data_IF_156269259986
#
_entry.id   IF_156269259986
#
_cell.length_a   1.000
_cell.length_b   1.000
_cell.length_c   1.000
_cell.angle_alpha   90.00
_cell.angle_beta   90.00
_cell.angle_gamma   90.00
#
_symmetry.space_group_name_H-M   'P 1'
#
loop_
_entity.id
_entity.type
_entity.pdbx_description
1 polymer ?
#
# COMPACT_ATOMS: atom_id res chain seq x y z
N UNK A 1 4.31 -28.30 -13.07
CA UNK A 1 4.33 -28.32 -14.07
C UNK A 1 5.29 -27.00 -14.61
N UNK A 2 6.08 -27.20 -15.13
CA UNK A 2 6.74 -26.06 -15.82
C UNK A 2 5.68 -25.25 -17.18
N UNK A 3 6.51 -23.88 -16.47
CA UNK A 3 5.52 -23.11 -17.61
C UNK A 3 6.53 -22.56 -18.38
N UNK A 4 6.64 -22.94 -19.71
CA UNK A 4 8.21 -22.52 -20.50
C UNK A 4 7.99 -20.64 -20.78
N UNK A 5 8.82 -20.02 -20.40
CA UNK A 5 9.18 -18.91 -20.67
C UNK A 5 9.44 -18.33 -22.36
N UNK A 6 9.18 -17.74 -22.36
CA UNK A 6 9.03 -16.77 -23.49
C UNK A 6 11.10 -16.60 -23.67
N UNK A 7 11.19 -17.49 -24.88
CA UNK A 7 12.77 -16.62 -25.24
C UNK A 7 13.83 -17.48 -24.63
N UNK A 8 13.72 -18.75 -24.00
CA UNK A 8 14.76 -19.90 -23.34
C UNK A 8 15.21 -19.19 -22.22
N UNK A 9 14.02 -18.76 -21.63
CA UNK A 9 14.01 -18.20 -20.12
C UNK A 9 13.66 -19.22 -19.37
N UNK A 10 14.24 -19.48 -18.29
CA UNK A 10 13.86 -20.46 -17.18
C UNK A 10 12.51 -20.50 -17.02
N UNK A 11 11.75 -21.62 -17.07
CA UNK A 11 10.42 -21.40 -16.89
C UNK A 11 10.07 -21.26 -15.71
N UNK A 12 8.77 -20.75 -15.37
CA UNK A 12 8.50 -20.50 -13.95
C UNK A 12 7.70 -21.83 -13.48
N UNK A 13 8.27 -22.15 -12.08
CA UNK A 13 8.05 -23.70 -11.43
C UNK A 13 6.63 -22.83 -10.78
N UNK A 14 6.33 -23.69 -10.54
CA UNK A 14 4.60 -23.21 -9.42
C UNK A 14 5.12 -22.92 -7.75
N UNK A 15 6.56 -24.20 -7.53
CA UNK A 15 6.81 -23.69 -6.26
C UNK A 15 7.86 -22.27 -6.41
N UNK A 16 8.07 -21.65 -7.12
CA UNK A 16 8.91 -20.30 -6.80
C UNK A 16 7.38 -19.30 -6.90
N UNK A 17 6.63 -19.62 -6.57
CA UNK A 17 5.63 -18.76 -6.23
C UNK A 17 5.40 -18.89 -4.63
N UNK A 18 5.73 -19.61 -4.22
CA UNK A 18 5.97 -20.57 -2.93
C UNK A 18 6.48 -19.25 -1.77
N UNK A 19 5.56 -18.70 -0.44
CA UNK A 19 6.10 -17.64 0.03
C UNK A 19 7.35 -18.06 1.01
N UNK A 20 6.90 -19.71 1.10
CA UNK A 20 8.85 -19.93 1.83
C UNK A 20 10.08 -20.27 0.95
N UNK A 21 9.61 -20.14 -0.47
CA UNK A 21 10.70 -20.10 -0.91
C UNK A 21 11.22 -18.80 -1.27
N UNK A 22 10.11 -17.83 -1.72
CA UNK A 22 11.05 -16.44 -1.84
C UNK A 22 11.28 -15.71 -0.16
N UNK A 23 11.10 -16.09 0.84
CA UNK A 23 12.12 -15.90 1.96
C UNK A 23 13.09 -16.58 2.09
N UNK A 24 13.20 -17.96 1.82
CA UNK A 24 14.56 -18.61 1.54
C UNK A 24 15.46 -18.25 0.73
N UNK A 25 15.02 -17.35 -0.45
CA UNK A 25 15.94 -16.38 -1.40
C UNK A 25 16.28 -14.94 -0.87
N UNK A 26 15.55 -14.46 -0.16
CA UNK A 26 15.50 -13.03 1.14
C UNK A 26 16.83 -13.21 2.02
N UNK A 27 16.69 -14.57 2.90
CA UNK A 27 17.23 -14.67 3.36
C UNK A 27 19.10 -14.94 3.12
N UNK A 28 19.27 -15.05 1.66
CA UNK A 28 20.24 -15.65 1.30
C UNK A 28 20.94 -13.92 0.69
N UNK A 29 20.11 -13.10 0.34
CA UNK A 29 20.43 -11.83 -0.27
C UNK A 29 20.17 -11.21 1.15
N UNK A 30 19.69 -10.47 2.28
CA UNK A 30 19.83 -10.29 3.29
C UNK A 30 21.20 -10.51 4.03
N UNK A 31 21.93 -11.55 4.18
CA UNK A 31 23.68 -11.73 4.31
C UNK A 31 24.27 -10.67 3.74
N UNK A 32 23.66 -10.02 2.88
CA UNK A 32 24.58 -9.13 1.84
C UNK A 32 25.06 -7.68 2.25
N UNK A 33 24.86 -7.07 3.33
CA UNK A 33 25.43 -6.47 4.05
C UNK A 33 24.12 -4.47 4.59
N UNK A 34 23.33 -5.13 5.37
CA UNK A 34 22.15 -4.14 5.85
C UNK A 34 22.20 -4.61 6.79
N UNK A 35 22.92 -4.72 7.75
CA UNK A 35 22.76 -5.20 8.75
C UNK A 35 22.37 -4.47 9.72
N UNK A 36 23.36 -3.30 9.74
CA UNK A 36 23.19 -1.91 10.78
C UNK A 36 21.81 -0.91 10.08
N UNK A 37 21.41 -1.19 9.18
CA UNK A 37 20.18 -0.07 8.65
C UNK A 37 19.31 -0.62 9.31
N UNK A 38 18.73 0.81 9.78
CA UNK A 38 16.57 0.44 10.56
C UNK A 38 16.29 0.38 8.86
N UNK A 39 15.80 -0.82 8.93
CA UNK A 39 14.27 -1.08 8.27
C UNK A 39 13.32 -1.21 8.68
N UNK A 40 12.37 -0.15 8.07
CA UNK A 40 10.87 0.10 8.55
C UNK A 40 10.03 0.00 6.70
N UNK A 41 9.47 -1.38 6.76
CA UNK A 41 8.39 -1.33 5.73
C UNK A 41 6.68 -0.64 5.57
N UNK A 42 6.94 0.11 5.29
CA UNK A 42 5.29 1.26 5.33
C UNK A 42 4.63 0.58 3.94
N UNK A 43 4.83 -0.58 3.88
CA UNK A 43 3.68 -1.44 2.78
C UNK A 43 3.33 -3.03 2.92
N UNK A 44 3.18 -3.40 4.12
CA UNK A 44 3.00 -4.95 4.49
C UNK A 44 1.96 -5.05 4.68
N UNK A 45 1.64 -6.26 3.95
CA UNK A 45 -0.03 -6.69 3.84
C UNK A 45 0.12 -8.13 4.78
N UNK A 46 -1.77 -7.90 5.40
CA UNK A 46 -2.22 -9.40 6.06
C UNK A 46 -3.14 -9.94 4.82
N UNK A 47 -3.53 -11.22 4.91
CA UNK A 47 -4.11 -11.69 4.11
C UNK A 47 -5.73 -11.75 5.14
N UNK A 48 -6.24 -10.48 4.85
CA UNK A 48 -7.80 -10.44 6.25
C UNK A 48 -8.59 -11.53 5.46
N UNK A 49 -8.59 -12.16 4.42
CA UNK A 49 -9.49 -13.07 3.42
C UNK A 49 -9.47 -14.12 4.32
N UNK A 50 -8.09 -14.22 4.97
CA UNK A 50 -8.13 -16.04 6.01
C UNK A 50 -8.28 -15.97 6.85
N UNK A 51 -8.48 -14.78 7.24
CA UNK A 51 -8.96 -14.12 8.87
C UNK A 51 -10.71 -13.37 8.80
N UNK A 52 -11.81 -14.23 7.88
CA UNK A 52 -12.82 -13.32 7.17
C UNK A 52 -13.97 -13.90 8.08
N UNK A 53 -13.55 -15.01 8.91
CA UNK A 53 -14.63 -15.39 9.88
C UNK A 53 -14.41 -14.73 10.88
N UNK A 54 -13.34 -14.52 11.46
CA UNK A 54 -13.15 -13.82 12.62
C UNK A 54 -13.48 -11.80 12.31
N UNK A 55 -13.62 -11.79 11.38
CA UNK A 55 -13.73 -9.91 10.87
C UNK A 55 -15.35 -9.91 10.74
N UNK A 56 -15.60 -10.84 10.17
CA UNK A 56 -17.61 -10.38 9.67
C UNK A 56 -18.42 -10.50 11.17
N UNK A 57 -18.13 -11.25 12.31
CA UNK A 57 -18.51 -10.95 13.66
C UNK A 57 -18.65 -9.64 13.88
N UNK A 58 -17.61 -9.05 14.16
CA UNK A 58 -17.28 -7.65 14.40
C UNK A 58 -18.14 -6.36 13.51
N UNK A 59 -18.85 -6.89 12.58
CA UNK A 59 -19.37 -5.56 12.23
C UNK A 59 -20.38 -5.54 12.98
N UNK A 60 -20.46 -4.07 13.03
CA UNK A 60 -21.93 -3.98 14.30
C UNK A 60 -22.98 -3.78 13.75
N UNK A 61 -23.12 -2.54 12.63
CA UNK A 61 -24.44 -3.21 11.38
C UNK A 61 -25.21 -4.72 11.81
N UNK A 62 -26.03 -4.95 12.03
CA UNK A 62 -26.48 -6.42 11.48
C UNK A 62 -26.97 -6.81 10.24
N UNK A 63 -27.40 -6.17 9.74
CA UNK A 63 -28.09 -5.88 7.93
C UNK A 63 -26.32 -6.16 7.23
N UNK A 64 -25.58 -5.35 6.88
CA UNK A 64 -24.27 -5.43 6.51
C UNK A 64 -23.99 -6.68 7.09
N UNK A 65 -23.89 -7.06 8.28
CA UNK A 65 -23.17 -8.58 8.86
C UNK A 65 -23.22 -9.88 8.48
N UNK A 66 -24.79 -9.58 7.61
CA UNK A 66 -25.63 -10.82 7.51
C UNK A 66 -25.72 -10.75 5.79
N UNK A 67 -25.70 -9.36 5.50
CA UNK A 67 -24.97 -9.50 4.05
C UNK A 67 -23.40 -10.02 3.66
N UNK A 68 -22.70 -9.99 4.37
CA UNK A 68 -20.96 -10.28 3.95
C UNK A 68 -20.95 -11.60 4.46
N UNK A 69 -22.18 -12.60 5.20
CA UNK A 69 -22.08 -13.99 5.48
C UNK A 69 -22.46 -14.57 4.45
N UNK A 70 -23.38 -13.86 3.56
CA UNK A 70 -24.06 -14.20 2.53
C UNK A 70 -23.46 -14.72 1.04
N UNK A 71 -22.87 -13.21 1.27
CA UNK A 71 -21.57 -13.25 0.21
C UNK A 71 -20.47 -14.05 0.29
N UNK A 72 -20.29 -14.79 1.54
CA UNK A 72 -19.32 -15.65 1.24
C UNK A 72 -19.77 -17.34 0.81
N UNK A 73 -20.76 -17.37 0.41
CA UNK A 73 -21.54 -18.52 0.05
C UNK A 73 -21.18 -18.19 -1.30
N UNK A 74 -21.88 -17.15 -2.06
CA UNK A 74 -21.99 -16.87 -3.28
C UNK A 74 -20.23 -16.82 -3.68
N UNK A 75 -19.40 -15.81 -3.23
CA UNK A 75 -17.93 -15.64 -3.84
C UNK A 75 -17.21 -17.59 -4.27
N UNK A 76 -17.40 -18.12 -2.97
CA UNK A 76 -17.28 -19.88 -3.46
C UNK A 76 -17.97 -20.20 -4.33
N UNK A 77 -19.02 -19.80 -5.13
CA UNK A 77 -19.79 -20.31 -6.23
C UNK A 77 -19.07 -19.80 -7.36
N UNK A 78 -18.98 -18.68 -7.42
CA UNK A 78 -18.24 -17.59 -8.64
C UNK A 78 -17.15 -17.81 -8.84
N UNK A 79 -15.77 -18.29 -7.84
CA UNK A 79 -14.81 -18.26 -8.22
C UNK A 79 -14.78 -19.57 -8.97
N UNK A 80 -15.37 -20.57 -8.88
CA UNK A 80 -15.83 -21.96 -10.12
C UNK A 80 -15.78 -21.25 -11.26
N UNK A 81 -16.41 -20.27 -11.82
CA UNK A 81 -16.38 -20.17 -13.35
C UNK A 81 -17.12 -18.43 -13.09
N UNK A 82 -15.56 -17.62 -13.47
CA UNK A 82 -15.99 -16.21 -13.62
C UNK A 82 -16.85 -15.55 -14.82
N UNK A 83 -18.04 -15.64 -14.83
CA UNK A 83 -18.81 -15.97 -16.18
C UNK A 83 -19.32 -14.58 -16.59
N UNK A 84 -18.65 -13.28 -16.17
CA UNK A 84 -19.33 -12.40 -16.45
C UNK A 84 -18.88 -11.04 -16.67
N UNK A 85 -17.66 -10.86 -16.59
CA UNK A 85 -16.76 -8.96 -16.60
C UNK A 85 -15.51 -9.74 -16.90
N UNK A 86 -15.23 -10.49 -17.70
CA UNK A 86 -13.52 -10.86 -18.32
C UNK A 86 -13.43 -9.67 -19.36
N UNK A 87 -14.61 -9.00 -19.79
CA UNK A 87 -14.20 -7.77 -21.28
C UNK A 87 -13.67 -8.37 -22.02
N UNK A 88 -12.66 -7.99 -22.62
CA UNK A 88 -11.60 -8.60 -23.86
C UNK A 88 -10.70 -8.90 -23.28
N UNK A 89 -10.44 -9.40 -21.93
CA UNK A 89 -9.40 -10.12 -21.13
C UNK A 89 -9.13 -11.33 -21.58
N UNK A 90 -7.57 -11.59 -21.65
CA UNK A 90 -7.17 -13.08 -21.86
C UNK A 90 -6.58 -13.74 -21.00
N UNK A 91 -7.03 -14.67 -20.64
CA UNK A 91 -6.79 -15.65 -19.35
C UNK A 91 -5.81 -16.53 -19.64
N UNK A 92 -5.47 -16.78 -20.60
CA UNK A 92 -4.08 -17.39 -21.28
C UNK A 92 -2.86 -16.99 -20.66
N UNK A 93 -1.91 -18.02 -19.75
CA UNK A 93 -0.53 -18.01 -19.66
C UNK A 93 -0.65 -16.74 -18.36
N UNK A 94 -1.98 -15.79 -17.36
CA UNK A 94 -1.90 -15.48 -16.67
C UNK A 94 -0.75 -16.22 -15.00
N UNK A 95 -0.24 -15.84 -14.51
CA UNK A 95 0.05 -15.96 -13.59
C UNK A 95 -0.65 -15.46 -12.27
N UNK A 96 -0.73 -16.36 -11.14
CA UNK A 96 -1.56 -15.86 -10.08
C UNK A 96 -1.16 -15.09 -9.27
N UNK A 97 -1.76 -13.81 -8.73
CA UNK A 97 -1.25 -12.90 -8.17
C UNK A 97 -0.99 -13.29 -6.58
N UNK A 98 -1.61 -13.63 -6.15
CA UNK A 98 -1.73 -14.17 -4.76
C UNK A 98 -0.67 -15.59 -4.85
N UNK A 99 0.16 -15.49 -3.96
CA UNK A 99 1.24 -16.70 -3.61
C UNK A 99 0.30 -17.52 -2.46
N UNK A 100 0.53 -18.78 -2.78
CA UNK A 100 0.47 -19.70 -1.83
C UNK A 100 0.21 -19.94 -0.12
N UNK A 101 -0.42 -18.94 0.09
CA UNK A 101 -0.03 -19.02 1.81
C UNK A 101 -0.51 -19.90 2.64
N UNK A 102 -1.68 -20.29 1.65
CA UNK A 102 -2.41 -21.43 2.83
C UNK A 102 -1.36 -22.51 3.06
N UNK A 103 -0.40 -22.92 2.06
CA UNK A 103 0.42 -23.53 2.27
C UNK A 103 1.34 -23.74 3.33
N UNK A 104 1.70 -22.35 4.01
CA UNK A 104 2.18 -22.27 5.49
C UNK A 104 1.23 -22.61 6.71
N UNK A 105 2.39 -23.55 7.49
CA UNK A 105 1.93 -23.54 8.44
C UNK A 105 2.62 -23.05 9.67
N UNK A 106 1.44 -22.77 10.99
CA UNK A 106 2.34 -21.72 12.12
C UNK A 106 2.13 -22.78 12.88
N UNK A 107 3.16 -22.55 14.22
CA UNK A 107 2.96 -23.36 15.23
C UNK A 107 2.19 -23.73 16.28
N UNK A 108 1.30 -22.47 15.99
CA UNK A 108 -0.10 -22.05 17.32
C UNK A 108 0.58 -21.87 18.34
N UNK A 109 1.46 -21.28 18.27
CA UNK A 109 1.81 -20.31 19.97
C UNK A 109 0.74 -19.67 20.74
N UNK A 110 0.17 -19.63 20.33
CA UNK A 110 -1.36 -18.43 20.79
C UNK A 110 -0.91 -17.13 20.49
N UNK A 111 -0.52 -17.28 19.61
CA UNK A 111 -0.18 -15.74 18.57
C UNK A 111 -1.19 -16.17 17.65
N UNK A 112 -1.52 -14.73 16.91
CA UNK A 112 -2.46 -15.05 15.82
C UNK A 112 -1.52 -14.99 14.84
N UNK A 113 -2.27 -16.40 13.90
CA UNK A 113 -1.84 -16.45 12.50
C UNK A 113 -1.11 -15.46 11.25
N UNK A 114 -1.79 -14.27 11.52
CA UNK A 114 -1.95 -13.36 10.92
C UNK A 114 -0.82 -12.61 11.07
N UNK A 115 -0.02 -12.20 12.78
CA UNK A 115 0.78 -11.71 13.06
C UNK A 115 2.05 -12.47 12.99
N UNK A 116 2.16 -14.15 13.37
CA UNK A 116 2.89 -15.45 13.20
C UNK A 116 3.79 -14.54 11.61
N UNK A 117 2.84 -14.79 11.28
CA UNK A 117 3.22 -14.47 9.27
C UNK A 117 4.34 -13.80 9.01
N UNK A 118 3.50 -12.72 9.44
CA UNK A 118 4.03 -11.11 9.24
C UNK A 118 5.55 -10.99 9.73
N UNK A 119 5.83 -11.21 11.25
CA UNK A 119 7.05 -11.42 11.95
C UNK A 119 8.14 -12.75 11.27
N UNK A 120 7.60 -13.83 11.14
CA UNK A 120 8.36 -14.60 10.17
C UNK A 120 8.88 -14.06 8.98
N UNK A 121 8.00 -13.57 8.53
CA UNK A 121 8.62 -12.54 6.65
C UNK A 121 9.67 -11.46 7.05
N UNK A 122 9.05 -10.54 7.75
CA UNK A 122 9.99 -9.54 8.51
C UNK A 122 11.42 -10.11 9.09
N UNK A 123 11.49 -11.33 9.85
CA UNK A 123 12.85 -11.99 10.18
C UNK A 123 13.51 -12.30 8.55
N UNK A 124 12.60 -12.87 7.89
CA UNK A 124 13.22 -13.68 6.50
C UNK A 124 13.87 -12.13 5.36
N UNK A 125 13.62 -10.91 5.97
CA UNK A 125 13.65 -10.37 5.09
C UNK A 125 14.83 -9.34 5.44
N UNK A 126 14.99 -9.47 7.06
CA UNK A 126 15.61 -8.12 7.79
C UNK A 126 14.97 -6.95 7.72
N UNK A 127 13.42 -6.85 8.45
CA UNK A 127 12.61 -5.95 8.77
C UNK A 127 12.36 -5.70 10.28
N UNK A 128 12.78 -4.39 10.59
CA UNK A 128 12.90 -4.54 11.76
C UNK A 128 11.57 -4.16 12.20
N UNK A 129 10.74 -3.34 11.43
CA UNK A 129 8.95 -2.65 12.18
C UNK A 129 8.59 -2.69 10.45
N UNK A 130 7.10 -3.36 10.54
CA UNK A 130 6.17 -3.11 9.44
C UNK A 130 4.71 -2.42 9.82
N UNK A 131 4.81 -1.89 9.16
CA UNK A 131 3.47 -0.81 8.82
C UNK A 131 2.55 -2.10 8.01
N UNK A 132 1.23 -2.32 8.65
CA UNK A 132 0.55 -3.56 7.98
C UNK A 132 -0.84 -2.95 7.47
N UNK A 133 -1.07 -3.17 5.93
CA UNK A 133 -2.09 -2.81 5.61
C UNK A 133 -3.41 -4.33 5.05
N UNK A 134 -4.52 -4.47 4.63
CA UNK A 134 -5.75 -5.05 4.13
C UNK A 134 -4.86 -5.27 2.62
N UNK A 135 -5.22 -6.92 2.12
CA UNK A 135 -4.79 -7.15 0.68
C UNK A 135 -6.06 -7.19 -0.36
N UNK A 136 -6.85 -7.48 0.40
CA UNK A 136 -8.03 -7.25 -0.60
C UNK A 136 -9.05 -6.66 -0.40
N UNK A 137 -8.95 -5.80 1.13
CA UNK A 137 -9.95 -5.04 1.21
C UNK A 137 -9.84 -3.31 0.54
N UNK A 138 -8.11 -3.40 -0.42
CA UNK A 138 -8.46 -2.13 -1.21
C UNK A 138 -9.42 -1.91 -2.38
N UNK A 139 -10.30 -2.43 -2.61
CA UNK A 139 -11.75 -2.42 -3.63
C UNK A 139 -13.18 -1.95 -2.79
N UNK A 140 -12.66 -1.76 -1.32
CA UNK A 140 -14.02 -1.20 -0.70
C UNK A 140 -14.22 0.37 -1.29
N UNK A 141 -12.96 1.16 -1.64
CA UNK A 141 -14.10 2.78 -2.33
C UNK A 141 -14.88 2.53 -3.22
N UNK A 142 -14.91 1.16 -3.55
CA UNK A 142 -15.50 1.15 -5.37
C UNK A 142 -16.68 0.25 -4.81
N UNK A 143 -17.23 0.42 -3.84
CA UNK A 143 -18.49 -0.42 -3.13
C UNK A 143 -19.83 0.79 -3.25
N UNK A 144 -20.55 0.07 -4.08
CA UNK A 144 -22.03 1.30 -4.02
C UNK A 144 -22.59 1.64 -2.84
N UNK A 145 -22.50 0.76 -1.49
CA UNK A 145 -23.50 1.34 -0.39
C UNK A 145 -22.21 1.88 0.61
N UNK A 146 -22.23 3.20 1.07
CA UNK A 146 -21.33 3.56 2.19
C UNK A 146 -21.49 3.04 3.67
N UNK A 147 -22.25 2.29 3.72
CA UNK A 147 -22.28 1.62 5.16
C UNK A 147 -21.98 0.21 4.64
N UNK A 148 -21.48 -0.51 4.12
CA UNK A 148 -21.40 -1.74 3.62
C UNK A 148 -19.18 -1.65 3.81
N UNK A 149 -19.09 -0.55 3.40
CA UNK A 149 -17.84 -0.05 3.34
C UNK A 149 -17.16 0.58 5.04
N UNK A 150 -17.98 1.32 5.58
CA UNK A 150 -17.82 1.63 7.06
C UNK A 150 -17.82 0.00 8.04
N UNK A 151 -18.81 -0.73 7.71
CA UNK A 151 -19.02 -1.36 8.57
C UNK A 151 -18.23 -2.90 8.30
N UNK A 152 -17.59 -3.29 6.92
CA UNK A 152 -16.39 -3.67 6.56
C UNK A 152 -14.80 -3.18 7.18
N UNK A 153 -14.38 -2.37 6.46
CA UNK A 153 -13.86 -1.53 7.38
C UNK A 153 -13.12 -0.85 8.54
N UNK A 154 -14.46 -1.04 9.23
CA UNK A 154 -14.59 -0.67 10.74
C UNK A 154 -14.24 -2.08 11.63
N UNK A 155 -14.70 -3.25 11.25
CA UNK A 155 -14.82 -4.79 11.37
C UNK A 155 -13.51 -5.03 11.15
N UNK A 156 -12.20 -4.54 10.09
CA UNK A 156 -11.14 -4.46 9.94
C UNK A 156 -10.23 -3.64 10.96
N UNK A 157 -10.58 -2.48 11.07
CA UNK A 157 -9.23 -1.78 11.83
C UNK A 157 -9.42 -2.25 13.12
N UNK A 158 -10.87 -3.33 13.79
CA UNK A 158 -11.11 -3.86 15.13
C UNK A 158 -9.74 -4.86 15.58
N UNK A 159 -9.97 -5.88 14.30
CA UNK A 159 -9.72 -7.10 14.18
C UNK A 159 -8.07 -6.83 14.19
N UNK A 160 -7.74 -6.02 13.14
CA UNK A 160 -6.45 -5.41 12.67
C UNK A 160 -5.63 -5.19 14.60
N UNK A 161 -6.25 -4.19 15.03
CA UNK A 161 -5.98 -3.82 16.34
C UNK A 161 -5.94 -4.46 17.88
N UNK A 162 -6.84 -5.48 17.94
CA UNK A 162 -7.45 -6.31 18.73
C UNK A 162 -6.65 -7.27 19.10
N UNK A 163 -6.10 -8.04 17.75
CA UNK A 163 -6.53 -9.27 17.46
C UNK A 163 -4.23 -9.45 17.00
N UNK A 164 -3.92 -8.67 15.87
CA UNK A 164 -2.62 -8.67 15.01
C UNK A 164 -1.57 -8.05 15.65
N UNK A 165 -1.94 -6.88 16.04
CA UNK A 165 -0.61 -5.68 16.83
C UNK A 165 -0.09 -6.12 18.34
N UNK A 166 -1.21 -6.73 19.09
CA UNK A 166 -0.91 -6.71 19.94
C UNK A 166 0.52 -7.63 20.16
N UNK A 167 0.33 -8.67 19.13
CA UNK A 167 1.42 -9.43 19.37
C UNK A 167 3.10 -9.31 19.19
N UNK A 168 3.12 -7.63 18.61
CA UNK A 168 4.62 -7.36 19.00
C UNK A 168 4.82 -5.81 18.35
N UNK A 169 5.10 -4.82 19.06
CA UNK A 169 5.83 -3.91 19.04
C UNK A 169 6.50 -3.25 17.52
N UNK A 170 6.80 -4.11 17.19
CA UNK A 170 7.35 -4.19 16.00
C UNK A 170 6.10 -4.24 14.44
N UNK A 171 5.05 -4.51 15.07
CA UNK A 171 3.79 -4.50 14.29
C UNK A 171 2.90 -3.31 14.32
N UNK A 172 3.27 -2.09 13.13
CA UNK A 172 1.99 -1.04 13.15
C UNK A 172 1.27 -1.28 12.26
N UNK A 173 -0.13 -1.25 12.89
CA UNK A 173 -1.29 -0.90 11.37
C UNK A 173 -1.72 0.68 10.76
N UNK A 174 -1.86 0.56 9.47
CA UNK A 174 -2.89 1.25 8.69
C UNK A 174 -4.10 1.39 8.89
N UNK A 175 -4.62 2.40 9.16
CA UNK A 175 -6.03 2.54 9.64
C UNK A 175 -7.08 3.00 8.26
N UNK A 176 -7.43 1.94 8.23
CA UNK A 176 -8.57 1.83 6.88
C UNK A 176 -9.80 3.12 6.90
N UNK A 177 -9.73 3.79 6.07
CA UNK A 177 -11.00 5.12 6.45
C UNK A 177 -11.90 4.79 5.47
N UNK A 178 -13.47 4.54 5.82
CA UNK A 178 -14.40 4.41 4.80
C UNK A 178 -15.10 6.23 4.27
N UNK A 179 -14.30 6.33 3.11
CA UNK A 179 -14.12 7.60 2.46
C UNK A 179 -15.98 8.11 1.83
N UNK A 180 -16.37 6.89 1.82
CA UNK A 180 -17.53 7.03 1.09
C UNK A 180 -18.85 7.25 2.20
N UNK A 181 -18.55 7.08 3.14
CA UNK A 181 -19.22 7.49 4.60
C UNK A 181 -17.82 8.47 5.59
N UNK A 182 -17.75 9.88 5.14
CA UNK A 182 -17.07 10.95 5.40
C UNK A 182 -17.73 10.75 7.62
N UNK A 183 -18.44 10.43 7.54
CA UNK A 183 -18.58 11.11 9.13
C UNK A 183 -18.18 9.88 9.97
N UNK A 184 -18.33 8.36 9.46
CA UNK A 184 -17.58 7.21 9.90
C UNK A 184 -16.32 7.53 9.67
N UNK A 185 -15.53 8.22 8.64
CA UNK A 185 -14.14 8.26 8.33
C UNK A 185 -13.54 8.80 9.47
N UNK A 186 -14.67 10.32 9.52
CA UNK A 186 -13.95 10.84 11.04
C UNK A 186 -14.07 10.17 12.37
N UNK A 187 -15.11 9.51 12.77
CA UNK A 187 -15.28 8.86 14.13
C UNK A 187 -13.90 7.72 14.32
N UNK A 188 -13.49 7.51 12.84
CA UNK A 188 -12.68 6.20 13.01
C UNK A 188 -11.15 7.34 12.99
N UNK A 189 -11.01 8.27 12.93
CA UNK A 189 -9.58 9.30 12.80
C UNK A 189 -9.93 9.55 14.15
N UNK A 190 -11.22 9.98 14.90
CA UNK A 190 -11.15 10.60 16.83
C UNK A 190 -10.59 9.07 17.08
N UNK A 191 -11.57 7.76 16.91
CA UNK A 191 -10.81 6.13 17.83
C UNK A 191 -9.79 5.88 17.82
N UNK A 192 -8.99 6.42 16.63
CA UNK A 192 -7.52 5.59 16.51
C UNK A 192 -6.41 6.20 16.66
N UNK A 193 -6.33 7.93 16.46
CA UNK A 193 -5.16 8.93 16.10
C UNK A 193 -4.56 8.64 17.41
N UNK A 194 -4.54 8.15 18.86
CA UNK A 194 -4.19 8.60 19.75
C UNK A 194 -3.74 6.91 20.53
N UNK A 195 -3.97 5.85 19.41
CA UNK A 195 -3.61 4.63 20.07
C UNK A 195 -2.25 3.76 19.52
N UNK A 196 -2.54 3.10 20.63
CA UNK A 196 -0.47 2.84 20.06
C UNK A 196 -0.37 1.81 19.14
N UNK A 197 0.18 1.86 17.86
CA UNK A 197 0.82 0.76 17.36
C UNK A 197 -0.21 0.95 15.32
N UNK A 198 -0.71 2.62 15.52
CA UNK A 198 -1.03 3.57 14.34
C UNK A 198 0.21 3.81 14.11
N UNK A 199 0.60 3.54 12.28
CA UNK A 199 1.29 4.02 11.35
C UNK A 199 0.64 5.24 10.67
N UNK A 200 -0.74 5.46 10.41
CA UNK A 200 -1.70 6.31 9.85
C UNK A 200 -2.86 5.69 9.68
N UNK A 201 -3.36 6.76 8.40
CA UNK A 201 -4.66 6.12 8.02
C UNK A 201 -4.57 6.07 6.64
N UNK A 202 -5.41 4.96 5.88
CA UNK A 202 -5.49 4.87 4.34
C UNK A 202 -6.55 4.88 4.04
N UNK A 203 -6.55 4.90 3.10
CA UNK A 203 -7.89 5.57 1.75
C UNK A 203 -7.64 5.06 0.50
N UNK A 204 -8.48 3.77 0.41
CA UNK A 204 -7.99 3.17 -1.11
C UNK A 204 -7.99 3.96 -2.19
N UNK A 205 -7.32 4.44 -2.97
CA UNK A 205 -7.09 4.96 -4.36
C UNK A 205 -8.39 4.55 -4.98
N UNK A 206 -8.77 3.26 -5.15
CA UNK A 206 -9.65 2.67 -6.23
C UNK A 206 -11.28 3.66 -5.84
N UNK A 207 -11.58 4.51 -6.32
CA UNK A 207 -12.34 4.71 -5.75
C UNK A 207 -13.29 6.09 -7.25
N UNK A 208 -14.35 6.34 -6.85
CA UNK A 208 -15.07 7.44 -7.92
C UNK A 208 -14.92 8.81 -7.18
N UNK A 209 -15.25 8.81 -6.29
CA UNK A 209 -15.50 10.15 -5.35
C UNK A 209 -14.28 10.94 -5.56
N UNK A 210 -13.74 12.24 -5.82
CA UNK A 210 -12.74 12.97 -5.50
C UNK A 210 -12.15 13.33 -4.53
N UNK A 211 -11.09 12.83 -4.05
CA UNK A 211 -10.13 13.34 -2.74
C UNK A 211 -10.18 14.88 -2.31
N UNK A 212 -10.92 15.58 -2.93
CA UNK A 212 -10.77 17.27 -2.51
C UNK A 212 -12.75 17.59 -2.31
N UNK A 213 -13.22 16.37 -1.85
CA UNK A 213 -15.00 16.87 -1.82
C UNK A 213 -14.86 17.34 -0.64
N UNK A 214 -15.56 18.23 -0.30
CA UNK A 214 -15.85 19.38 0.93
C UNK A 214 -16.30 18.71 2.04
N UNK A 215 -16.42 17.43 1.74
CA UNK A 215 -16.97 15.95 2.81
C UNK A 215 -16.46 15.55 3.76
N UNK A 216 -14.99 15.55 2.76
CA UNK A 216 -13.33 14.80 3.80
C UNK A 216 -12.56 15.98 4.51
N UNK A 217 -13.28 17.71 4.07
CA UNK A 217 -12.36 18.52 5.25
C UNK A 217 -12.46 18.19 6.83
N UNK A 218 -13.29 17.72 7.33
CA UNK A 218 -13.03 17.72 8.15
C UNK A 218 -12.31 16.26 9.06
N UNK A 219 -12.48 15.48 7.98
CA UNK A 219 -11.27 14.03 8.58
C UNK A 219 -10.12 14.91 8.06
N UNK A 220 -9.66 15.33 7.11
CA UNK A 220 -8.12 15.87 6.74
C UNK A 220 -7.92 17.00 8.57
N UNK A 221 -8.90 17.76 8.35
CA UNK A 221 -8.55 18.38 9.70
C UNK A 221 -8.08 17.87 11.11
N UNK A 222 -8.98 16.66 11.29
CA UNK A 222 -8.48 15.62 12.17
C UNK A 222 -7.45 14.79 12.34
N UNK A 223 -6.89 14.36 10.83
CA UNK A 223 -5.44 13.86 10.96
C UNK A 223 -4.30 14.43 10.66
N UNK A 224 -4.43 15.93 10.53
CA UNK A 224 -3.72 16.74 10.65
C UNK A 224 -3.32 17.17 11.88
N UNK A 225 -4.40 17.34 12.77
CA UNK A 225 -4.47 17.85 14.23
C UNK A 225 -3.82 16.72 15.13
N UNK A 226 -3.84 15.39 14.48
CA UNK A 226 -3.24 14.21 15.02
C UNK A 226 -1.67 13.96 14.82
N UNK A 227 -1.27 14.77 13.71
CA UNK A 227 -0.31 14.54 12.89
C UNK A 227 0.33 13.70 12.55
N UNK A 228 -0.48 12.12 12.14
CA UNK A 228 -0.14 11.25 11.55
C UNK A 228 0.14 11.25 10.15
N UNK A 229 -0.04 10.40 9.67
CA UNK A 229 -0.11 10.67 7.60
C UNK A 229 -1.08 10.30 7.13
N UNK A 230 -1.73 10.62 6.30
CA UNK A 230 -2.61 9.81 5.29
C UNK A 230 -1.97 9.31 4.20
N UNK A 231 -2.46 7.93 3.91
CA UNK A 231 -1.96 7.21 2.56
C UNK A 231 -2.59 7.17 1.69
N UNK A 232 -2.46 7.04 0.25
CA UNK A 232 -3.60 7.21 -1.05
C UNK A 232 -3.17 5.85 -1.41
N UNK A 233 -3.60 4.38 -1.37
CA UNK A 233 -3.00 2.98 -1.75
C UNK A 233 -3.40 2.77 -2.78
N UNK A 234 -2.76 2.45 -3.73
CA UNK A 234 -2.93 2.33 -5.31
C UNK A 234 -3.53 1.01 -5.22
N UNK A 235 -4.22 0.27 -6.61
CA UNK A 235 -4.99 -0.91 -6.57
C UNK A 235 -5.17 -1.47 -8.12
N UNK A 236 -5.97 -2.48 -7.91
CA UNK A 236 -5.75 -3.01 -9.56
C UNK A 236 -7.54 -2.90 -9.59
N UNK A 237 -7.65 -2.74 -10.19
CA UNK A 237 -9.50 -3.11 -11.06
C UNK A 237 -9.71 -3.21 -12.20
N UNK A 238 -9.92 -4.81 -12.51
CA UNK A 238 -9.83 -5.16 -13.68
C UNK A 238 -11.03 -4.87 -14.60
N UNK A 239 -12.29 -4.09 -13.47
CA UNK A 239 -13.84 -4.40 -14.19
C UNK A 239 -13.96 -2.53 -14.49
N UNK A 240 -13.06 -2.12 -14.16
CA UNK A 240 -12.91 -0.69 -14.42
C UNK A 240 -13.25 0.00 -16.00
N UNK A 241 -14.11 0.76 -16.56
CA UNK A 241 -14.31 0.97 -17.74
C UNK A 241 -13.03 1.34 -18.45
N UNK A 242 -11.96 1.94 -17.93
CA UNK A 242 -10.56 1.97 -18.61
C UNK A 242 -9.91 1.33 -19.08
N UNK A 243 -9.87 0.63 -18.21
CA UNK A 243 -9.08 -0.86 -18.61
C UNK A 243 -9.80 -2.30 -19.04
N UNK A 244 -10.78 -1.92 -19.30
CA UNK A 244 -12.07 -3.05 -19.99
C UNK A 244 -11.03 -3.25 -21.40
N UNK A 245 -10.21 -1.91 -22.16
CA UNK A 245 -9.96 -2.40 -23.50
C UNK A 245 -8.70 -3.59 -23.54
N UNK A 246 -8.25 -3.54 -22.46
CA UNK A 246 -6.62 -3.50 -21.97
C UNK A 246 -6.83 -5.45 -22.25
N UNK A 247 -5.83 -6.27 -22.99
CA UNK A 247 -6.33 -7.59 -23.15
C UNK A 247 -5.57 -8.68 -22.22
N UNK A 248 -4.41 -7.94 -21.32
CA UNK A 248 -3.37 -8.69 -21.12
C UNK A 248 -3.70 -8.13 -19.45
N UNK A 249 -3.32 -9.16 -18.79
CA UNK A 249 -3.37 -8.66 -17.36
C UNK A 249 -2.03 -7.97 -16.56
N UNK A 250 -0.61 -8.15 -17.21
CA UNK A 250 -0.07 -7.66 -17.23
C UNK A 250 0.14 -6.16 -17.44
N UNK A 251 -0.73 -5.37 -18.36
CA UNK A 251 -0.97 -4.57 -19.09
C UNK A 251 -1.98 -3.62 -18.21
N UNK A 252 -2.98 -4.26 -17.61
CA UNK A 252 -3.80 -3.80 -16.56
C UNK A 252 -3.02 -3.27 -15.52
N UNK A 253 -2.09 -4.54 -14.23
CA UNK A 253 -1.99 -4.14 -13.35
C UNK A 253 -0.44 -3.29 -13.54
N UNK A 254 -0.05 -2.50 -14.57
CA UNK A 254 1.24 -1.79 -15.43
C UNK A 254 0.29 -0.42 -15.29
N UNK A 255 -0.63 -0.37 -15.62
CA UNK A 255 -1.49 0.58 -15.66
C UNK A 255 -2.13 1.24 -14.64
N UNK A 256 -3.27 0.16 -13.90
CA UNK A 256 -4.05 0.73 -12.95
C UNK A 256 -3.71 1.02 -11.69
N UNK A 257 -2.83 0.25 -10.58
CA UNK A 257 -1.97 0.64 -9.72
C UNK A 257 -1.48 2.56 -9.42
N UNK A 258 -0.67 3.04 -10.54
CA UNK A 258 -0.59 4.36 -10.66
C UNK A 258 -1.77 5.24 -10.92
N UNK A 259 -2.53 4.96 -12.13
CA UNK A 259 -3.64 5.37 -12.61
C UNK A 259 -4.36 6.22 -11.29
N UNK A 260 -5.34 6.00 -10.56
CA UNK A 260 -5.99 6.38 -9.37
C UNK A 260 -4.99 7.25 -8.71
N UNK A 261 -3.53 7.00 -8.10
CA UNK A 261 -2.94 7.86 -7.88
C UNK A 261 -2.66 9.27 -8.07
N UNK A 262 -2.48 9.11 -9.94
CA UNK A 262 -2.05 10.18 -10.45
C UNK A 262 -3.60 10.88 -11.00
N UNK A 263 -4.51 10.56 -10.67
CA UNK A 263 -5.83 11.67 -11.06
C UNK A 263 -5.83 11.83 -9.22
N UNK A 264 -6.05 10.92 -7.94
CA UNK A 264 -6.09 11.64 -6.89
C UNK A 264 -4.82 12.83 -6.51
N UNK A 265 -3.53 12.78 -6.98
CA UNK A 265 -2.17 13.61 -6.64
C UNK A 265 -2.88 14.79 -7.45
N UNK A 266 -3.54 14.57 -8.57
CA UNK A 266 -3.68 16.46 -9.60
C UNK A 266 -4.42 17.13 -8.69
N UNK A 267 -5.74 15.83 -8.44
CA UNK A 267 -6.89 16.67 -7.66
C UNK A 267 -6.07 17.40 -6.25
N UNK A 268 -5.93 16.34 -5.71
CA UNK A 268 -5.01 16.99 -4.46
C UNK A 268 -4.50 18.41 -4.67
N UNK A 269 -3.57 18.40 -5.18
CA UNK A 269 -2.78 19.60 -5.49
C UNK A 269 -3.60 20.58 -6.66
N UNK A 270 -4.15 20.74 -7.91
CA UNK A 270 -4.93 21.62 -8.30
C UNK A 270 -6.12 22.11 -7.11
N UNK A 271 -6.33 21.43 -6.60
CA UNK A 271 -7.18 21.87 -5.70
C UNK A 271 -6.98 22.95 -4.18
N UNK A 272 -5.92 22.97 -4.53
CA UNK A 272 -5.18 23.75 -3.07
C UNK A 272 -5.44 23.04 -1.54
N UNK A 273 -5.63 21.57 -1.49
CA UNK A 273 -5.49 21.34 -0.91
C UNK A 273 -3.98 21.12 0.64
N UNK A 274 -2.66 21.23 -0.13
CA UNK A 274 -1.33 21.14 0.32
C UNK A 274 -1.56 22.44 1.20
N UNK A 275 -2.63 23.50 0.45
CA UNK A 275 -2.38 24.83 1.08
C UNK A 275 -3.38 25.27 2.12
N UNK A 276 -4.60 24.03 1.76
CA UNK A 276 -5.66 23.91 2.92
C UNK A 276 -5.08 23.39 4.34
N UNK A 277 -4.03 22.39 3.92
CA UNK A 277 -3.57 21.32 4.87
C UNK A 277 -2.13 21.29 5.38
N UNK A 278 -1.18 22.39 4.99
CA UNK A 278 -0.07 22.32 5.06
C UNK A 278 0.98 21.37 6.06
N UNK A 279 0.38 20.97 6.95
CA UNK A 279 1.06 20.46 7.83
C UNK A 279 0.62 18.80 7.44
N UNK A 280 -0.13 17.95 6.47
CA UNK A 280 -0.27 16.97 6.31
C UNK A 280 0.57 16.24 5.89
N UNK A 281 1.43 14.95 6.34
CA UNK A 281 1.63 14.44 5.57
C UNK A 281 1.33 13.02 4.38
N UNK A 282 1.25 13.49 3.93
CA UNK A 282 0.40 12.78 2.60
C UNK A 282 1.34 11.52 1.52
N UNK A 283 1.16 10.53 1.48
CA UNK A 283 2.05 9.51 1.09
C UNK A 283 0.84 8.75 -0.21
N UNK A 284 1.89 8.90 -1.36
CA UNK A 284 0.97 8.16 -2.54
C UNK A 284 1.98 6.58 -2.33
N UNK A 285 0.71 5.18 -1.91
CA UNK A 285 1.03 4.07 -2.01
C UNK A 285 0.91 3.13 -3.17
N UNK A 286 2.16 2.09 -3.21
CA UNK A 286 1.55 1.10 -4.17
C UNK A 286 1.95 1.66 -5.63
N UNK A 287 1.94 2.77 -6.14
CA UNK A 287 2.03 3.14 -7.28
C UNK A 287 3.94 3.22 -8.54
N UNK A 288 4.74 3.11 -7.36
CA UNK A 288 5.83 3.38 -7.92
C UNK A 288 6.32 4.53 -7.90
N UNK A 289 7.36 5.76 -9.06
CA UNK A 289 7.51 6.81 -8.74
C UNK A 289 7.63 7.49 -9.91
N UNK A 290 7.73 6.74 -11.42
CA UNK A 290 8.30 6.69 -12.64
C UNK A 290 7.02 7.77 -12.82
N UNK A 291 5.91 7.98 -12.71
CA UNK A 291 4.73 8.41 -13.49
C UNK A 291 5.20 9.96 -12.15
N UNK A 292 5.76 10.31 -11.46
CA UNK A 292 5.53 11.67 -10.40
C UNK A 292 6.30 12.58 -11.45
N UNK A 293 7.22 12.43 -12.14
CA UNK A 293 8.23 13.44 -13.34
C UNK A 293 7.47 14.00 -14.15
N UNK A 294 6.59 13.01 -14.61
CA UNK A 294 5.75 13.52 -15.77
C UNK A 294 5.01 13.96 -15.48
N UNK A 295 4.27 13.71 -14.58
CA UNK A 295 3.17 14.34 -13.93
C UNK A 295 3.56 15.77 -13.08
N UNK A 296 4.78 15.92 -12.52
CA UNK A 296 5.04 17.24 -12.12
C UNK A 296 5.48 18.19 -13.36
N UNK A 297 5.69 17.91 -14.85
CA UNK A 297 6.19 19.10 -15.46
C UNK A 297 4.63 18.72 -16.54
N UNK A 298 4.17 17.88 -16.46
CA UNK A 298 2.85 18.61 -17.32
C UNK A 298 1.98 19.25 -16.40
N UNK A 299 1.72 19.25 -15.40
CA UNK A 299 0.88 20.04 -14.16
C UNK A 299 1.73 21.91 -14.07
N UNK A 300 2.80 21.43 -14.46
CA UNK A 300 4.03 22.87 -14.13
C UNK A 300 3.26 23.72 -15.59
N UNK A 301 3.45 23.18 -16.33
CA UNK A 301 3.37 23.73 -17.90
C UNK A 301 1.83 24.20 -17.83
N UNK A 302 0.94 23.45 -17.45
CA UNK A 302 -0.59 23.87 -17.77
C UNK A 302 -0.86 24.94 -16.76
N UNK A 303 -0.10 24.71 -15.51
CA UNK A 303 -0.51 26.15 -14.39
C UNK A 303 0.61 27.58 -14.76
N UNK A 304 1.46 27.36 -15.69
CA UNK A 304 1.88 28.38 -16.01
C UNK A 304 0.97 29.07 -17.15
N UNK A 305 0.26 28.21 -17.86
CA UNK A 305 -1.00 28.62 -18.95
C UNK A 305 -2.10 29.17 -18.24
N UNK A 306 -2.76 28.75 -17.37
CA UNK A 306 -4.34 28.27 -16.96
C UNK A 306 -4.15 28.55 -14.99
N UNK A 307 -3.41 29.26 -14.58
CA UNK A 307 -3.01 29.48 -13.35
C UNK A 307 -4.37 30.16 -12.13
N UNK A 308 -5.24 30.85 -13.19
CA UNK A 308 -6.55 31.61 -12.92
C UNK A 308 -7.29 30.22 -12.70
N UNK A 309 -7.21 29.22 -13.19
CA UNK A 309 -8.07 27.84 -12.67
C UNK A 309 -7.65 26.98 -11.52
N UNK A 310 -6.47 27.58 -10.80
CA UNK A 310 -6.28 27.06 -9.56
C UNK A 310 -6.01 28.51 -8.31
N UNK A 311 -6.87 29.35 -8.06
CA UNK A 311 -6.42 30.38 -7.47
C UNK A 311 -5.97 30.62 -5.96
N UNK A 312 -6.21 29.16 -5.81
CA UNK A 312 -5.23 28.73 -4.54
C UNK A 312 -4.16 28.66 -4.42
N UNK A 313 -3.50 28.39 -5.42
CA UNK A 313 -2.31 28.03 -5.30
C UNK A 313 -0.77 29.33 -5.55
N UNK A 314 -0.18 29.09 -4.22
CA UNK A 314 1.20 30.45 -4.47
C UNK A 314 2.29 29.96 -4.57
N UNK A 315 2.60 27.98 -5.58
CA UNK A 315 3.57 27.78 -5.86
C UNK A 315 3.33 26.81 -7.38
N UNK A 316 4.45 26.50 -8.23
CA UNK A 316 4.06 25.90 -8.97
C UNK A 316 3.58 24.34 -8.40
N UNK A 317 2.71 23.74 -8.90
CA UNK A 317 2.17 22.23 -8.81
C UNK A 317 3.57 20.92 -8.41
N UNK A 318 4.74 21.08 -8.76
CA UNK A 318 5.47 20.59 -9.08
C UNK A 318 6.58 20.52 -7.48
N UNK A 319 6.47 21.51 -6.60
CA UNK A 319 6.86 22.21 -5.86
C UNK A 319 6.14 21.37 -4.29
N UNK A 320 4.83 21.46 -4.82
CA UNK A 320 3.82 20.50 -3.86
C UNK A 320 4.05 19.03 -3.73
N UNK A 321 4.36 18.78 -5.21
CA UNK A 321 4.78 17.24 -4.91
C UNK A 321 5.75 16.87 -4.16
N UNK A 322 6.88 17.51 -4.41
CA UNK A 322 7.87 17.37 -4.15
C UNK A 322 8.04 17.33 -2.04
N UNK A 323 6.79 18.11 -1.86
CA UNK A 323 6.67 18.07 -0.10
C UNK A 323 5.94 16.68 -0.05
N UNK A 324 5.50 16.04 -0.25
CA UNK A 324 4.90 14.51 -0.40
C UNK A 324 5.88 13.22 -0.52
N UNK A 325 4.93 12.36 0.47
CA UNK A 325 5.85 11.14 0.33
C UNK A 325 5.03 10.10 -0.73
N UNK A 326 6.34 9.27 -0.93
CA UNK A 326 6.21 7.88 -2.18
C UNK A 326 6.73 6.62 -1.79
N UNK A 327 5.70 5.54 -2.04
CA UNK A 327 6.67 3.94 -1.44
C UNK A 327 7.36 4.04 -2.04
N UNK A 328 8.93 2.73 -2.11
CA UNK A 328 9.54 2.39 -2.90
C UNK A 328 8.84 1.43 -3.86
N UNK A 329 8.17 0.45 -3.56
CA UNK A 329 7.67 -0.60 -4.33
C UNK A 329 6.45 -0.34 -5.43
N UNK A 330 6.07 -0.61 -6.78
CA UNK A 330 7.57 -1.17 -7.06
C UNK A 330 8.97 -0.88 -7.79
N UNK A 331 9.90 -1.41 -7.46
CA UNK A 331 11.36 -0.69 -7.87
C UNK A 331 11.38 -0.82 -9.00
N UNK A 332 11.00 0.60 -9.73
CA UNK A 332 10.98 0.16 -11.23
C UNK A 332 11.97 0.65 -12.23
N UNK A 333 11.71 -0.22 -13.52
CA UNK A 333 13.12 -0.46 -14.02
C UNK A 333 14.91 -0.66 -13.57
N UNK A 334 15.27 -1.73 -12.51
CA UNK A 334 16.41 -1.59 -12.12
C UNK A 334 17.54 -1.89 -13.12
N UNK A 335 17.49 -2.00 -14.86
CA UNK A 335 18.05 -2.12 -15.02
C UNK A 335 18.21 -0.87 -15.83
N UNK A 336 18.18 0.32 -15.45
CA UNK A 336 17.80 1.45 -16.47
C UNK A 336 18.19 2.55 -15.20
N UNK A 337 19.06 2.63 -14.55
CA UNK A 337 19.34 3.67 -13.11
C UNK A 337 19.62 4.97 -13.58
N UNK A 338 19.71 5.20 -14.79
CA UNK A 338 19.62 6.44 -15.36
C UNK A 338 17.82 7.30 -15.64
N UNK A 339 17.20 6.58 -15.47
CA UNK A 339 16.00 6.76 -15.53
C UNK A 339 15.70 6.84 -14.56
N UNK A 340 15.66 6.08 -13.32
CA UNK A 340 15.54 5.90 -11.49
C UNK A 340 15.81 6.70 -11.23
N UNK A 341 17.76 7.15 -11.31
CA UNK A 341 18.32 8.45 -10.79
C UNK A 341 17.39 9.47 -11.13
N UNK A 342 16.95 9.75 -12.31
CA UNK A 342 15.96 11.27 -12.88
C UNK A 342 14.68 11.42 -11.83
N UNK A 343 13.94 10.25 -11.83
CA UNK A 343 12.73 9.89 -10.50
C UNK A 343 13.08 10.24 -9.59
N UNK A 344 14.51 9.26 -8.71
CA UNK A 344 14.66 9.89 -7.14
C UNK A 344 15.05 10.91 -7.13
N UNK A 345 15.58 12.20 -8.28
CA UNK A 345 16.12 13.53 -7.85
C UNK A 345 14.98 14.25 -7.92
N UNK A 346 13.67 13.91 -8.80
CA UNK A 346 12.19 14.58 -8.91
C UNK A 346 11.66 14.85 -7.62
N UNK A 347 11.33 13.89 -7.28
CA UNK A 347 10.83 13.44 -5.61
C UNK A 347 11.92 14.07 -4.64
N UNK A 348 13.07 14.26 -4.58
CA UNK A 348 13.75 14.58 -3.55
C UNK A 348 13.77 13.47 -2.40
N UNK A 349 14.33 12.44 -3.03
CA UNK A 349 13.56 10.93 -2.96
C UNK A 349 14.37 10.08 -1.29
N UNK A 350 15.37 11.09 -0.78
CA UNK A 350 16.40 10.66 0.14
C UNK A 350 15.40 11.68 1.73
N UNK A 351 14.59 12.08 0.86
CA UNK A 351 13.95 12.90 2.08
C UNK A 351 12.36 13.04 1.82
N UNK A 352 11.71 11.89 1.04
CA UNK A 352 10.33 11.80 0.17
C UNK A 352 9.99 10.37 0.18
N UNK A 353 11.22 9.54 0.03
CA UNK A 353 10.85 8.17 -0.55
C UNK A 353 10.76 7.29 0.76
N UNK A 354 9.95 6.23 1.02
CA UNK A 354 9.73 5.63 2.05
C UNK A 354 10.13 4.02 1.51
N UNK A 355 10.69 2.96 2.46
CA UNK A 355 10.58 1.65 1.57
C UNK A 355 9.87 0.89 2.08
N UNK A 356 9.04 0.11 1.03
CA UNK A 356 7.83 -0.61 1.34
C UNK A 356 8.01 -1.80 0.56
N UNK A 357 7.41 -2.85 1.19
CA UNK A 357 8.12 -4.32 0.56
C UNK A 357 6.76 -5.01 -0.58
N UNK A 358 5.31 -4.24 0.05
CA UNK A 358 4.24 -5.09 -0.62
C UNK A 358 3.66 -6.61 -0.53
N UNK A 359 4.72 -6.94 0.64
CA UNK A 359 4.53 -8.41 1.05
C UNK A 359 3.31 -8.94 1.76
N UNK A 360 2.71 -10.03 1.04
CA UNK A 360 2.79 -10.91 0.58
C UNK A 360 3.00 -10.97 -1.03
N UNK A 361 2.96 -9.72 -1.20
CA UNK A 361 2.25 -10.09 -3.11
C UNK A 361 3.51 -10.46 -4.32
N UNK A 362 3.30 -11.28 -5.44
CA UNK A 362 4.21 -11.04 -6.31
C UNK A 362 5.41 -10.74 -6.52
N UNK A 363 4.98 -9.45 -6.71
CA UNK A 363 5.84 -8.03 -7.11
C UNK A 363 6.66 -7.50 -5.95
N UNK A 364 6.59 -8.43 -4.86
CA UNK A 364 7.40 -8.02 -3.74
C UNK A 364 8.87 -7.42 -4.04
N UNK A 365 9.40 -6.32 -2.82
CA UNK A 365 10.64 -5.78 -2.69
C UNK A 365 11.36 -5.97 -2.06
N UNK A 366 12.47 -6.63 -1.67
CA UNK A 366 13.16 -6.78 -0.56
C UNK A 366 14.14 -5.40 -0.53
N UNK A 367 14.26 -5.45 0.97
CA UNK A 367 15.09 -4.37 1.06
C UNK A 367 16.41 -3.95 0.27
N UNK A 368 17.01 -4.90 -0.17
CA UNK A 368 18.31 -4.98 -0.95
C UNK A 368 17.50 -4.27 -2.62
N UNK A 369 16.51 -4.09 -2.77
CA UNK A 369 15.90 -3.57 -4.10
C UNK A 369 16.48 -1.74 -3.44
N UNK A 370 16.43 -1.12 -2.97
CA UNK A 370 17.01 -0.20 -2.47
C UNK A 370 18.57 0.02 -2.49
N UNK A 371 19.17 -0.94 -1.25
CA UNK A 371 20.05 -0.94 -0.51
C UNK A 371 21.18 -1.22 -1.59
N UNK A 372 20.40 -1.79 -2.88
CA UNK A 372 21.90 -2.18 -3.74
C UNK A 372 22.36 -1.70 -5.03
N UNK A 373 21.11 -0.08 -4.70
CA UNK A 373 21.18 0.81 -5.92
C UNK A 373 22.47 1.68 -5.86
N UNK A 374 23.54 1.83 -6.72
CA UNK A 374 24.35 2.56 -6.90
C UNK A 374 24.10 4.18 -6.68
N UNK A 375 23.10 4.52 -7.38
CA UNK A 375 22.73 6.01 -7.21
C UNK A 375 22.56 6.80 -6.28
N UNK A 376 22.14 6.08 -4.87
CA UNK A 376 22.42 6.15 -3.52
C UNK A 376 22.96 6.00 -2.26
N UNK A 377 23.89 7.38 -1.85
CA UNK A 377 24.69 7.51 -0.68
C UNK A 377 24.33 6.66 0.51
N UNK A 378 25.01 5.95 0.98
CA UNK A 378 24.90 5.40 2.32
C UNK A 378 23.88 6.31 3.30
N UNK A 379 23.89 7.35 3.22
CA UNK A 379 22.90 8.38 3.71
C UNK A 379 21.65 8.17 3.67
N UNK A 380 21.59 8.50 2.34
CA UNK A 380 20.49 8.49 1.35
C UNK A 380 19.71 6.44 1.84
N UNK A 381 20.15 5.84 1.18
CA UNK A 381 20.18 4.37 1.73
C UNK A 381 18.84 4.62 2.88
N UNK A 382 20.23 4.57 3.97
CA UNK A 382 19.61 4.85 5.55
C UNK A 382 18.31 5.34 5.75
N UNK A 383 18.00 6.99 5.28
CA UNK A 383 16.66 7.73 5.01
C UNK A 383 15.41 7.12 4.42
N UNK A 384 16.22 6.34 3.35
CA UNK A 384 14.82 5.43 2.56
C UNK A 384 14.64 4.44 3.55
N UNK A 385 15.53 3.46 3.55
CA UNK A 385 14.95 2.57 4.04
C UNK A 385 14.33 2.64 5.78
N UNK A 386 14.47 3.44 6.43
CA UNK A 386 14.10 3.55 7.43
C UNK A 386 13.96 4.31 8.58
N UNK A 387 14.65 5.89 8.57
CA UNK A 387 14.76 6.92 9.31
C UNK A 387 13.46 8.27 8.98
N UNK A 388 13.23 7.69 7.46
CA UNK A 388 11.88 8.54 6.96
C UNK A 388 10.64 8.47 7.67
N UNK A 389 10.59 6.80 7.33
CA UNK A 389 9.45 6.10 7.75
C UNK A 389 9.24 5.94 9.66
N UNK A 390 10.49 6.16 9.82
CA UNK A 390 10.63 6.46 11.74
C UNK A 390 10.23 7.40 11.79
N UNK A 391 10.26 8.82 11.37
CA UNK A 391 9.75 10.11 11.68
C UNK A 391 8.40 10.54 11.56
N UNK A 392 8.27 9.82 10.10
CA UNK A 392 6.67 9.77 9.87
C UNK A 392 5.35 9.28 10.84
N UNK A 393 5.74 7.69 11.14
CA UNK A 393 5.14 7.30 12.08
C UNK A 393 5.58 7.11 13.51
N UNK A 394 6.13 8.27 13.49
CA UNK A 394 6.71 8.88 15.24
C UNK A 394 6.83 7.72 15.86
N UNK A 395 8.32 6.70 15.40
CA UNK A 395 8.59 5.52 16.48
C UNK A 395 9.79 6.37 17.19
N UNK A 396 10.11 6.06 18.42
CA UNK A 396 10.93 6.39 19.11
C UNK A 396 12.34 5.88 18.46
N UNK A 397 13.55 6.96 19.14
CA UNK A 397 14.73 6.28 18.64
C UNK A 397 15.29 5.30 19.21
N UNK A 398 15.20 4.77 20.07
CA UNK A 398 15.40 3.34 20.60
C UNK A 398 14.85 2.37 19.41
N UNK A 399 13.75 2.33 18.68
CA UNK A 399 13.91 1.89 17.18
C UNK A 399 15.04 2.29 16.67
N UNK A 400 15.81 0.99 15.96
CA UNK A 400 16.82 1.13 14.94
C UNK A 400 17.03 0.17 14.88
N UNK A 401 18.57 -0.34 13.91
CA UNK A 401 18.56 -1.47 13.23
C UNK A 401 18.66 -2.75 14.20
N UNK A 402 17.93 -3.83 13.85
CA UNK A 402 17.88 -5.33 14.60
C UNK A 402 17.07 -4.92 15.89
N UNK A 403 15.70 -4.03 15.86
CA UNK A 403 14.98 -4.10 16.74
C UNK A 403 14.23 -5.17 17.09
N UNK A 404 14.41 -5.70 18.04
CA UNK A 404 13.53 -6.88 18.77
C UNK A 404 14.08 -8.55 17.73
N UNK A 405 14.72 -8.16 16.93
CA UNK A 405 15.40 -9.80 15.58
C UNK A 405 15.48 -10.74 17.20
N UNK A 406 16.14 -10.71 17.79
CA UNK A 406 16.54 -11.17 18.90
C UNK A 406 15.52 -11.74 20.14
N UNK A 407 14.78 -11.56 19.93
CA UNK A 407 13.21 -11.72 20.75
C UNK A 407 12.66 -12.83 20.88
#
# INVERSE_FOLDING_TARGET
>A
MEIPGPGGAPGLVAETFHTGHHLANARRRAEAGIDDILVIDADAHVYEKESIVEIIPLIEDPIVRQLARSAQGAARQAARFPLDRVAYHELGGRIARDILRRLETTPGHGTHRAAELALRAMDAMGIDVAALSPFGLQIMGLHPQPEVEAGVLGAYNRWLTERVLPASPRLLGWIMLPFNAPRDALRTVETYANRPGIAGFQVTSLREKPVHDNAYMPVYSAIEEAGLPIAFHGGTDWEDPLFRTVSKFMAVKALSQQWYNIVHCTNWVVNGMPERFPRMNVIWMDSGISWVPWLTMRLDNEYRMRSSECPTLTRLPGEYMREMYYTSNPVEVPDREDALAAAYRAIDAPNSLIYASNYPASDMDLPGAVGDLAILSEADKRRILGETARRLFRLPETVAAGYMRDG
#
